data_IF_010250552276
#
_entry.id   IF_010250552276
#
_cell.length_a   1.000
_cell.length_b   1.000
_cell.length_c   1.000
_cell.angle_alpha   90.00
_cell.angle_beta   90.00
_cell.angle_gamma   90.00
#
_symmetry.space_group_name_H-M   'P 1'
#
loop_
_entity.id
_entity.type
_entity.pdbx_description
1 polymer ?
#
# COMPACT_ATOMS: atom_id res chain seq x y z
N UNK A 1 -11.73 -9.50 16.42
CA UNK A 1 -11.01 -8.52 17.43
C UNK A 1 -11.43 -6.85 16.94
N UNK A 2 -11.43 -6.27 18.75
CA UNK A 2 -11.57 -4.89 18.48
C UNK A 2 -10.05 -4.53 19.71
N UNK A 3 -9.55 -3.67 18.71
CA UNK A 3 -8.94 -2.82 19.32
C UNK A 3 -8.91 -1.06 19.08
N UNK A 4 -9.78 -0.90 20.45
CA UNK A 4 -10.30 0.71 20.13
C UNK A 4 -11.20 0.75 18.54
N UNK A 5 -12.04 1.60 18.64
CA UNK A 5 -12.72 1.72 17.69
C UNK A 5 -12.63 3.42 17.16
N UNK A 6 -12.23 3.56 15.30
CA UNK A 6 -12.04 4.18 14.66
C UNK A 6 -13.71 4.38 14.14
N UNK A 7 -14.94 4.90 15.01
CA UNK A 7 -16.01 5.08 14.20
C UNK A 7 -16.92 6.10 13.51
N UNK A 8 -14.93 7.04 13.07
CA UNK A 8 -15.44 8.15 12.32
C UNK A 8 -14.22 8.57 11.22
N UNK A 9 -13.88 8.07 10.61
CA UNK A 9 -12.50 8.48 9.82
C UNK A 9 -12.66 9.57 8.89
N UNK A 10 -12.25 10.80 9.22
CA UNK A 10 -12.11 11.77 8.11
C UNK A 10 -11.13 12.20 7.54
N UNK A 11 -11.24 12.42 6.40
CA UNK A 11 -9.96 12.68 5.38
C UNK A 11 -9.77 14.32 6.11
N UNK A 12 -8.12 14.36 5.88
CA UNK A 12 -7.56 15.79 7.05
C UNK A 12 -8.07 16.09 7.90
N UNK A 13 -8.81 15.76 8.90
CA UNK A 13 -9.37 16.18 10.32
C UNK A 13 -8.48 14.19 10.91
N UNK A 14 -8.82 13.27 10.92
CA UNK A 14 -8.04 12.49 11.51
C UNK A 14 -7.05 11.53 10.96
N UNK A 15 -7.32 11.32 9.66
CA UNK A 15 -6.45 10.68 8.64
C UNK A 15 -5.94 11.87 7.68
N UNK A 16 -4.47 11.38 7.11
CA UNK A 16 -4.20 12.19 5.84
C UNK A 16 -4.20 10.50 4.91
N UNK A 17 -4.25 10.84 3.58
CA UNK A 17 -3.66 9.75 2.92
C UNK A 17 -2.84 10.56 1.59
N UNK A 18 -1.93 10.11 1.28
CA UNK A 18 -1.00 10.70 0.61
C UNK A 18 -0.73 9.44 -0.51
N UNK A 19 -0.95 9.95 -1.97
CA UNK A 19 -0.63 9.08 -3.18
C UNK A 19 0.36 9.31 -3.67
N UNK A 20 1.28 8.17 -4.12
CA UNK A 20 2.63 8.77 -4.60
C UNK A 20 2.57 7.97 -6.05
N UNK A 21 3.49 8.58 -6.97
CA UNK A 21 3.41 7.28 -7.86
C UNK A 21 5.54 6.80 -8.72
N UNK A 22 5.81 5.54 -8.88
CA UNK A 22 6.91 5.16 -9.05
C UNK A 22 6.88 5.40 -10.09
N UNK A 23 7.42 5.84 -11.14
CA UNK A 23 7.15 5.94 -12.39
C UNK A 23 8.79 5.34 -13.37
N UNK A 24 8.77 4.06 -13.82
CA UNK A 24 10.14 4.18 -14.42
C UNK A 24 10.01 4.10 -15.94
N UNK A 25 11.31 3.60 -16.64
CA UNK A 25 11.42 4.04 -18.08
C UNK A 25 12.97 2.95 -18.56
N UNK A 26 13.15 2.75 -19.62
CA UNK A 26 14.82 2.17 -19.39
C UNK A 26 14.63 0.64 -19.15
N UNK A 27 15.56 -0.23 -19.42
CA UNK A 27 16.18 -0.85 -18.88
C UNK A 27 16.93 -1.60 -18.44
N UNK A 28 17.55 -2.27 -17.54
CA UNK A 28 18.85 -2.66 -16.82
C UNK A 28 19.25 -0.84 -16.32
N UNK A 29 21.04 -1.18 -16.16
CA UNK A 29 21.31 -0.37 -16.26
C UNK A 29 21.23 1.38 -16.62
N UNK A 30 20.22 1.25 -18.04
CA UNK A 30 19.91 2.47 -17.98
C UNK A 30 18.10 2.80 -17.82
N UNK A 31 17.97 2.22 -16.49
CA UNK A 31 16.37 2.64 -15.90
C UNK A 31 16.65 3.69 -15.28
N UNK A 32 15.59 4.68 -15.31
CA UNK A 32 15.37 5.64 -15.18
C UNK A 32 14.09 5.92 -14.11
N UNK A 33 14.19 7.05 -13.41
CA UNK A 33 12.97 7.56 -12.54
C UNK A 33 13.01 8.91 -13.16
N UNK A 34 10.93 8.87 -13.18
CA UNK A 34 10.50 10.55 -13.06
C UNK A 34 10.52 11.13 -11.52
N UNK A 35 11.32 12.40 -11.58
CA UNK A 35 11.61 13.06 -10.14
C UNK A 35 10.37 14.34 -10.52
N UNK A 36 10.28 15.15 -9.59
CA UNK A 36 10.07 16.19 -9.92
C UNK A 36 10.66 16.95 -8.47
N UNK A 37 10.68 18.34 -8.80
CA UNK A 37 11.44 19.40 -8.17
C UNK A 37 10.44 20.71 -7.52
N UNK A 38 10.43 20.45 -6.07
CA UNK A 38 9.63 20.74 -4.92
C UNK A 38 9.44 22.37 -5.06
N UNK A 39 8.20 22.98 -5.57
CA UNK A 39 7.96 24.45 -5.10
C UNK A 39 7.69 24.65 -3.57
N UNK A 40 7.10 23.91 -2.82
CA UNK A 40 7.18 24.25 -1.69
C UNK A 40 7.74 24.46 -0.87
N UNK A 41 7.57 26.21 -0.16
CA UNK A 41 8.71 26.55 1.07
C UNK A 41 9.47 25.41 1.90
N UNK A 42 9.06 24.63 2.86
CA UNK A 42 9.43 23.62 3.06
C UNK A 42 10.09 22.87 2.60
N UNK A 43 9.93 22.50 1.58
CA UNK A 43 11.26 21.33 0.42
C UNK A 43 11.25 22.09 -0.77
N UNK A 44 11.49 23.20 -0.41
CA UNK A 44 11.38 23.85 -1.83
C UNK A 44 13.21 23.41 -2.62
N UNK A 45 12.97 23.80 -4.32
CA UNK A 45 13.70 22.67 -4.69
C UNK A 45 14.77 21.64 -4.39
N UNK A 46 13.91 21.09 -3.87
CA UNK A 46 14.49 19.24 -3.44
C UNK A 46 13.59 18.40 -4.49
N UNK A 47 14.07 16.95 -4.30
CA UNK A 47 13.82 16.34 -5.52
C UNK A 47 12.91 15.39 -4.79
N UNK A 48 11.43 14.95 -5.75
CA UNK A 48 10.95 13.62 -4.90
C UNK A 48 9.96 12.98 -6.12
N UNK A 49 9.49 12.31 -5.73
CA UNK A 49 8.33 11.52 -6.12
C UNK A 49 7.25 11.89 -6.51
N UNK A 50 6.86 12.35 -7.42
CA UNK A 50 5.11 12.99 -7.86
C UNK A 50 4.23 12.33 -6.84
N UNK A 51 4.31 12.89 -6.39
CA UNK A 51 3.06 12.70 -4.87
C UNK A 51 2.47 14.14 -4.00
N UNK A 52 1.60 13.73 -3.67
CA UNK A 52 0.23 14.87 -3.04
C UNK A 52 -0.10 14.04 -2.25
N UNK A 53 -1.31 15.33 -1.19
CA UNK A 53 -2.61 14.62 -0.73
C UNK A 53 -3.52 14.13 -1.38
N UNK A 54 -3.94 13.18 -1.41
CA UNK A 54 -5.62 12.81 -1.27
C UNK A 54 -6.95 13.99 -1.19
N UNK A 55 -7.24 14.39 -2.34
CA UNK A 55 -8.91 15.43 -1.81
C UNK A 55 -9.58 15.01 -1.51
N UNK A 56 -10.38 15.67 -1.30
CA UNK A 56 -11.74 15.70 -0.71
C UNK A 56 -12.50 15.19 -2.40
N UNK A 57 -13.18 13.90 -2.34
CA UNK A 57 -13.89 13.48 -3.52
C UNK A 57 -13.42 13.12 -4.56
N UNK A 58 -11.54 12.33 -4.63
CA UNK A 58 -11.03 11.92 -5.37
C UNK A 58 -11.12 10.28 -4.77
N UNK A 59 -10.71 9.15 -5.84
CA UNK A 59 -10.50 8.19 -5.32
C UNK A 59 -8.74 8.26 -5.14
N UNK A 60 -8.01 7.34 -4.46
CA UNK A 60 -6.59 6.79 -4.56
C UNK A 60 -6.15 6.88 -5.67
N UNK A 61 -6.48 6.83 -6.64
CA UNK A 61 -5.86 6.47 -8.48
C UNK A 61 -6.42 7.78 -8.76
N UNK A 62 -7.39 8.51 -9.09
CA UNK A 62 -7.54 10.01 -9.04
C UNK A 62 -6.53 10.40 -8.97
N UNK A 63 -6.03 10.84 -8.03
CA UNK A 63 -5.09 11.12 -6.81
C UNK A 63 -4.05 11.47 -7.91
N UNK A 64 -3.27 9.99 -7.96
CA UNK A 64 -1.96 10.00 -8.58
C UNK A 64 -2.53 10.64 -10.04
N UNK A 65 -2.98 10.13 -10.60
CA UNK A 65 -3.85 10.86 -12.02
C UNK A 65 -3.75 12.14 -11.97
N UNK A 66 -3.99 13.33 -10.95
CA UNK A 66 -4.18 14.46 -11.13
C UNK A 66 -2.60 14.83 -10.78
N UNK A 67 -1.94 14.54 -9.15
CA UNK A 67 -0.67 14.73 -9.24
C UNK A 67 0.69 14.49 -10.14
N UNK A 68 0.30 13.59 -10.81
CA UNK A 68 1.41 13.53 -11.73
C UNK A 68 1.14 14.41 -12.86
N UNK A 69 -0.40 14.56 -13.27
CA UNK A 69 -0.09 15.47 -14.65
C UNK A 69 -0.09 17.18 -14.31
N UNK A 70 0.29 17.45 -12.71
CA UNK A 70 -0.25 18.77 -12.35
C UNK A 70 1.52 19.04 -12.06
N UNK A 71 2.32 17.73 -11.20
CA UNK A 71 3.19 17.95 -10.91
C UNK A 71 5.24 17.37 -12.19
N UNK A 72 4.28 17.05 -13.11
CA UNK A 72 5.40 16.03 -14.27
C UNK A 72 4.62 16.50 -15.39
N UNK A 73 3.73 17.24 -15.87
CA UNK A 73 2.95 17.16 -17.10
C UNK A 73 2.58 15.62 -17.84
N UNK A 74 2.30 14.96 -17.15
CA UNK A 74 1.77 13.11 -17.70
C UNK A 74 0.96 12.85 -17.40
N UNK A 75 0.19 12.19 -18.54
CA UNK A 75 -0.90 11.07 -17.78
C UNK A 75 -0.21 9.71 -18.18
N UNK A 76 -1.25 9.51 -17.00
CA UNK A 76 -0.55 7.58 -16.53
C UNK A 76 -1.89 6.62 -16.75
N UNK A 77 -1.33 5.56 -16.83
CA UNK A 77 -1.90 4.71 -16.39
C UNK A 77 -1.52 3.92 -15.15
N UNK A 78 -2.23 4.12 -13.93
CA UNK A 78 -1.44 2.75 -12.49
C UNK A 78 -1.88 1.30 -12.59
N UNK A 79 -0.56 0.62 -12.63
CA UNK A 79 -0.64 -0.52 -12.92
C UNK A 79 -0.94 -1.04 -11.61
N UNK A 80 -0.11 -0.97 -10.54
CA UNK A 80 0.03 -1.38 -9.07
C UNK A 80 -0.24 -1.09 -7.67
N UNK A 81 -0.44 -1.05 -6.79
CA UNK A 81 0.02 -0.75 -5.02
C UNK A 81 1.18 -1.24 -4.99
N UNK A 82 2.16 -0.86 -4.84
CA UNK A 82 3.93 -0.94 -4.52
C UNK A 82 3.79 -1.45 -3.26
N UNK A 83 3.36 -0.28 -2.07
CA UNK A 83 3.48 0.13 -0.60
C UNK A 83 2.67 0.80 -0.28
N UNK A 84 2.42 0.75 1.10
CA UNK A 84 0.99 1.36 1.91
C UNK A 84 2.58 1.32 3.06
N UNK A 85 2.79 2.62 3.26
CA UNK A 85 3.51 3.47 4.04
C UNK A 85 3.01 4.24 5.53
N UNK A 86 2.78 4.03 6.58
CA UNK A 86 1.92 3.94 7.65
C UNK A 86 3.33 5.52 8.54
N UNK A 87 2.75 6.51 8.74
CA UNK A 87 3.50 7.52 9.79
C UNK A 87 2.18 7.71 10.99
N UNK A 88 2.94 7.66 12.34
CA UNK A 88 1.84 7.78 13.43
C UNK A 88 0.78 6.62 13.23
N UNK A 89 -0.52 7.45 13.30
CA UNK A 89 -2.08 7.24 13.66
C UNK A 89 -2.47 7.26 12.53
N UNK A 90 -2.62 7.95 11.85
CA UNK A 90 -3.66 8.95 10.84
C UNK A 90 -3.12 9.08 9.29
N UNK A 91 -1.60 9.24 9.30
CA UNK A 91 -0.94 9.28 8.14
C UNK A 91 -0.81 8.08 7.46
N UNK A 92 -0.54 8.22 6.12
CA UNK A 92 -0.87 6.79 4.99
C UNK A 92 -0.50 7.44 4.08
N UNK A 93 0.59 7.09 3.21
CA UNK A 93 0.76 6.81 1.79
C UNK A 93 0.67 5.55 0.95
N UNK A 94 0.09 5.58 -0.07
CA UNK A 94 0.03 5.00 -0.94
C UNK A 94 0.83 4.65 -2.18
N UNK A 95 2.27 3.99 -2.58
CA UNK A 95 2.63 4.49 -3.61
C UNK A 95 2.28 3.27 -4.78
N UNK A 96 2.12 4.09 -5.73
CA UNK A 96 2.08 2.82 -7.02
C UNK A 96 2.79 2.84 -8.19
N UNK A 97 3.29 1.96 -8.86
CA UNK A 97 4.13 2.25 -9.84
C UNK A 97 2.65 2.46 -11.34
N UNK A 98 3.36 2.89 -12.00
CA UNK A 98 2.30 3.84 -12.84
C UNK A 98 3.28 3.94 -14.81
N UNK A 99 2.80 3.72 -15.37
CA UNK A 99 3.51 3.80 -16.75
C UNK A 99 3.18 5.15 -17.65
N UNK A 100 3.70 6.21 -18.40
CA UNK A 100 3.49 7.20 -19.14
C UNK A 100 2.36 6.57 -20.32
N UNK A 101 1.17 7.40 -20.28
CA UNK A 101 0.36 6.95 -21.30
C UNK A 101 0.54 8.24 -22.34
N UNK A 102 0.76 9.13 -21.78
CA UNK A 102 1.02 10.61 -23.06
C UNK A 102 1.25 11.90 -22.03
N UNK A 103 1.20 12.96 -22.50
CA UNK A 103 1.75 14.08 -22.20
C UNK A 103 3.05 14.49 -22.54
N UNK A 104 3.52 15.76 -22.01
CA UNK A 104 4.92 15.95 -22.40
C UNK A 104 5.51 16.33 -20.74
N UNK A 105 6.77 16.06 -20.73
CA UNK A 105 7.50 16.42 -19.26
C UNK A 105 7.71 17.86 -19.11
N UNK A 106 7.30 17.90 -17.90
CA UNK A 106 6.90 19.39 -17.53
C UNK A 106 8.43 20.08 -17.30
N UNK A 107 8.56 21.11 -17.94
CA UNK A 107 9.93 21.97 -17.53
C UNK A 107 10.07 23.34 -17.67
N UNK A 108 8.75 23.61 -16.99
CA UNK A 108 8.43 25.09 -16.38
C UNK A 108 8.18 25.53 -14.97
N UNK A 109 8.36 26.08 -14.15
CA UNK A 109 7.52 26.25 -12.73
C UNK A 109 6.35 27.03 -12.60
N UNK A 110 5.81 26.32 -11.38
CA UNK A 110 4.56 27.02 -11.20
C UNK A 110 4.38 26.79 -9.68
N UNK A 111 2.93 27.30 -8.92
CA UNK A 111 3.17 26.47 -7.49
C UNK A 111 2.93 24.67 -7.17
N UNK A 112 2.71 23.88 -8.34
CA UNK A 112 2.97 22.34 -7.64
C UNK A 112 4.22 22.18 -7.92
N UNK A 113 4.58 22.57 -8.84
CA UNK A 113 6.26 22.15 -8.99
C UNK A 113 7.17 22.91 -10.27
N UNK A 114 8.67 23.30 -9.62
CA UNK A 114 9.57 23.83 -10.29
C UNK A 114 9.36 23.34 -11.83
N UNK A 115 9.88 22.15 -11.93
CA UNK A 115 10.12 21.02 -12.86
C UNK A 115 10.29 19.51 -12.81
N UNK A 116 9.82 18.61 -13.78
CA UNK A 116 9.86 17.50 -13.45
C UNK A 116 11.24 16.48 -14.49
N UNK A 117 12.26 15.82 -14.16
CA UNK A 117 13.27 15.36 -15.20
C UNK A 117 12.79 13.65 -14.83
N UNK A 118 13.58 13.45 -15.47
CA UNK A 118 14.57 11.94 -15.75
C UNK A 118 16.01 11.45 -15.06
N UNK A 119 15.81 10.76 -14.18
CA UNK A 119 17.52 10.58 -13.51
C UNK A 119 17.54 8.96 -13.69
N UNK A 120 18.94 8.82 -13.79
CA UNK A 120 19.29 7.35 -13.94
C UNK A 120 18.70 6.72 -12.60
N UNK A 121 18.57 5.70 -11.68
CA UNK A 121 18.22 4.98 -10.84
C UNK A 121 19.53 4.81 -10.36
N UNK A 122 20.65 4.70 -10.76
CA UNK A 122 21.55 4.10 -10.15
C UNK A 122 22.22 5.82 -9.63
N UNK A 123 21.50 6.29 -10.40
CA UNK A 123 22.40 7.94 -9.58
C UNK A 123 21.90 8.45 -8.45
N UNK A 124 20.62 8.17 -8.51
CA UNK A 124 19.86 8.70 -7.39
C UNK A 124 19.59 7.74 -6.19
N UNK A 125 20.21 6.60 -5.85
CA UNK A 125 20.03 5.80 -5.03
C UNK A 125 21.62 5.38 -4.20
N UNK A 126 22.58 6.49 -5.38
CA UNK A 126 24.13 6.29 -4.98
C UNK A 126 23.86 7.39 -3.48
N UNK A 127 24.93 7.14 -2.74
CA UNK A 127 25.29 7.77 -1.40
C UNK A 127 25.35 9.09 -1.79
N UNK A 128 25.52 10.09 -3.07
CA UNK A 128 25.90 11.29 -3.19
C UNK A 128 25.10 11.62 -4.68
N UNK A 129 23.88 11.94 -4.70
CA UNK A 129 23.22 11.80 -5.85
C UNK A 129 23.28 13.11 -6.61
N UNK A 130 23.21 13.54 -7.61
CA UNK A 130 23.38 14.41 -8.69
C UNK A 130 22.36 15.80 -7.99
N UNK A 131 21.06 15.45 -7.26
CA UNK A 131 20.29 16.52 -6.94
C UNK A 131 20.20 16.09 -5.58
N UNK A 132 19.29 17.20 -4.88
CA UNK A 132 19.14 17.39 -3.48
C UNK A 132 18.03 16.78 -3.32
N UNK A 133 17.87 15.15 -2.96
CA UNK A 133 16.51 15.14 -2.78
C UNK A 133 15.82 15.32 -0.89
N UNK A 134 14.42 15.51 -1.41
CA UNK A 134 13.75 16.19 -0.06
C UNK A 134 13.79 15.42 0.94
N UNK A 135 14.13 13.83 1.15
CA UNK A 135 14.15 12.50 1.22
C UNK A 135 14.79 11.08 1.18
N UNK A 136 15.24 10.81 1.75
CA UNK A 136 15.70 9.17 1.15
C UNK A 136 14.20 7.82 1.33
N UNK A 137 13.35 8.55 2.39
CA UNK A 137 12.12 7.27 2.41
C UNK A 137 11.62 6.45 1.11
N UNK A 138 11.50 7.37 -0.06
CA UNK A 138 11.29 7.18 -1.65
C UNK A 138 12.06 5.87 -2.34
N UNK A 139 13.51 5.98 -1.47
CA UNK A 139 14.08 4.44 -2.26
C UNK A 139 13.74 3.53 -2.41
N UNK A 140 13.65 3.33 -1.14
CA UNK A 140 12.65 1.62 -1.14
C UNK A 140 11.68 1.34 -2.12
N UNK A 141 10.66 2.42 -2.09
CA UNK A 141 9.84 2.30 -3.28
C UNK A 141 10.10 2.55 -4.92
N UNK A 142 11.61 2.91 -4.85
CA UNK A 142 12.26 2.50 -6.18
C UNK A 142 12.91 0.85 -6.37
N UNK A 143 13.31 0.59 -4.53
CA UNK A 143 13.64 -1.12 -5.08
C UNK A 143 12.32 -2.18 -5.02
N UNK A 144 11.08 -1.54 -4.84
CA UNK A 144 10.14 -2.20 -4.93
C UNK A 144 9.41 -2.02 -6.16
N UNK A 145 9.80 -1.07 -6.91
CA UNK A 145 9.37 -0.62 -8.71
C UNK A 145 10.26 -1.72 -9.09
N UNK A 146 11.52 -1.92 -9.00
CA UNK A 146 12.64 -2.68 -9.98
C UNK A 146 12.16 -3.91 -9.69
N UNK A 147 11.95 -4.66 -8.59
CA UNK A 147 11.08 -5.73 -8.53
C UNK A 147 10.26 -5.94 -9.44
N UNK A 148 9.33 -5.07 -9.07
CA UNK A 148 7.91 -5.30 -9.59
C UNK A 148 8.16 -5.48 -11.23
N UNK A 149 9.04 -5.01 -11.92
CA UNK A 149 9.30 -4.95 -13.11
C UNK A 149 9.54 -6.34 -13.94
N UNK A 150 10.67 -7.20 -12.43
CA UNK A 150 11.37 -7.94 -12.79
C UNK A 150 10.56 -9.48 -12.27
N UNK A 151 9.65 -9.30 -11.83
CA UNK A 151 8.74 -10.52 -10.85
C UNK A 151 7.96 -10.93 -12.11
N UNK A 152 8.14 -12.29 -11.89
CA UNK A 152 6.92 -13.01 -12.57
C UNK A 152 5.50 -12.74 -12.27
N UNK A 153 5.07 -12.25 -13.31
CA UNK A 153 3.70 -11.84 -12.99
C UNK A 153 2.67 -13.19 -13.68
N UNK A 154 1.45 -13.73 -13.05
CA UNK A 154 0.94 -14.96 -13.01
C UNK A 154 -0.01 -14.34 -13.40
N UNK A 155 -0.46 -14.71 -15.23
CA UNK A 155 -1.49 -14.24 -15.48
C UNK A 155 -3.01 -13.89 -15.38
N UNK A 156 -3.26 -14.64 -14.22
CA UNK A 156 -4.62 -14.92 -13.74
C UNK A 156 -4.69 -13.96 -12.10
N UNK A 157 -3.68 -13.18 -11.89
CA UNK A 157 -2.74 -12.50 -10.63
C UNK A 157 -3.72 -11.03 -11.11
N UNK A 158 -5.05 -10.40 -10.42
CA UNK A 158 -4.69 -8.47 -10.90
C UNK A 158 -4.25 -8.05 -9.78
N UNK A 159 -3.72 -7.29 -10.35
CA UNK A 159 -2.82 -6.35 -9.67
C UNK A 159 -3.78 -5.65 -8.41
N UNK A 160 -3.01 -5.44 -7.62
CA UNK A 160 -2.88 -5.31 -6.49
C UNK A 160 -3.53 -3.89 -6.39
N UNK A 161 -5.03 -3.15 -7.03
CA UNK A 161 -5.95 -1.81 -6.43
C UNK A 161 -6.66 -1.94 -5.62
N UNK A 162 -6.52 -0.52 -5.05
CA UNK A 162 -7.53 -0.15 -4.32
C UNK A 162 -8.85 -0.80 -5.03
N UNK A 163 -9.69 -1.19 -4.40
CA UNK A 163 -11.45 -1.15 -4.24
C UNK A 163 -11.84 -0.12 -3.43
N UNK A 164 -12.78 0.74 -4.33
CA UNK A 164 -13.89 1.68 -4.07
C UNK A 164 -15.12 1.37 -3.73
N UNK A 165 -14.74 1.19 -2.35
CA UNK A 165 -16.14 0.46 -1.21
C UNK A 165 -16.45 0.99 0.02
N UNK A 166 -17.36 1.71 0.17
CA UNK A 166 -17.67 2.41 1.46
C UNK A 166 -17.28 1.18 3.22
N UNK A 167 -16.57 1.64 3.19
CA UNK A 167 -15.91 0.99 4.71
C UNK A 167 -16.08 1.73 5.87
N UNK A 168 -16.71 2.11 7.32
CA UNK A 168 -16.58 3.05 8.30
C UNK A 168 -15.62 2.47 9.14
N UNK A 169 -14.56 2.78 9.65
CA UNK A 169 -13.80 3.19 10.04
C UNK A 169 -12.32 2.26 9.48
N UNK A 170 -11.34 1.83 10.61
CA UNK A 170 -10.15 1.04 10.21
C UNK A 170 -10.34 -0.17 10.60
N UNK A 171 -9.72 -1.14 9.45
CA UNK A 171 -9.51 -2.54 10.12
C UNK A 171 -8.47 -3.25 9.05
N UNK A 172 -7.93 -4.51 9.55
CA UNK A 172 -7.04 -5.01 9.38
C UNK A 172 -7.71 -6.41 8.74
N UNK A 173 -7.74 -7.12 7.95
CA UNK A 173 -7.81 -8.58 7.67
C UNK A 173 -6.85 -9.46 7.84
N UNK A 174 -6.58 -10.21 8.05
CA UNK A 174 -5.74 -11.42 7.94
C UNK A 174 -6.03 -12.50 7.27
N UNK A 175 -5.23 -12.72 6.06
CA UNK A 175 -5.72 -14.14 5.18
C UNK A 175 -4.25 -14.87 6.07
N UNK A 176 -4.76 -16.07 6.57
CA UNK A 176 -3.97 -17.08 7.02
C UNK A 176 -3.55 -18.10 6.19
N UNK A 177 -2.65 -18.25 5.54
CA UNK A 177 -1.97 -19.18 4.14
C UNK A 177 -1.13 -20.50 5.17
N UNK A 178 -1.58 -21.52 5.05
CA UNK A 178 -0.51 -22.25 5.71
C UNK A 178 -0.11 -23.64 4.42
N UNK A 179 0.91 -23.76 4.34
CA UNK A 179 1.15 -24.68 3.02
C UNK A 179 1.91 -26.25 4.05
N UNK A 180 0.99 -27.23 3.28
CA UNK A 180 2.06 -28.42 3.75
C UNK A 180 3.78 -28.73 3.28
N UNK A 181 4.24 -29.84 3.96
CA UNK A 181 5.56 -29.70 3.05
C UNK A 181 6.38 -29.92 1.96
N UNK A 182 5.30 -30.28 1.29
CA UNK A 182 5.42 -30.23 -0.18
C UNK A 182 4.76 -29.60 -1.22
N UNK A 183 4.32 -28.16 -0.63
CA UNK A 183 3.68 -27.13 -1.45
C UNK A 183 2.29 -27.93 -2.47
N UNK A 184 2.31 -28.75 -2.19
CA UNK A 184 0.77 -29.79 -3.27
C UNK A 184 -0.40 -29.03 -2.50
N UNK A 185 -0.68 -28.86 -0.76
CA UNK A 185 -1.80 -27.94 -0.12
C UNK A 185 -1.73 -27.29 0.49
N UNK A 186 -2.66 -26.10 0.09
CA UNK A 186 -2.52 -24.97 1.01
C UNK A 186 -4.05 -24.96 1.63
N UNK A 187 -3.87 -24.61 2.94
CA UNK A 187 -4.86 -24.71 4.29
C UNK A 187 -4.71 -23.00 4.48
N UNK A 188 -6.44 -23.08 4.03
CA UNK A 188 -6.47 -21.06 4.38
C UNK A 188 -7.42 -20.70 5.50
N UNK A 189 -7.59 -19.77 6.73
CA UNK A 189 -8.22 -19.78 8.09
C UNK A 189 -9.06 -18.91 7.70
N UNK A 190 -10.23 -19.10 7.43
CA UNK A 190 -11.77 -18.81 7.11
C UNK A 190 -12.18 -18.33 8.00
N UNK A 191 -13.42 -17.72 7.90
CA UNK A 191 -14.79 -17.57 8.87
C UNK A 191 -15.59 -18.84 8.83
N UNK A 192 -15.89 -19.48 9.89
CA UNK A 192 -17.05 -20.72 9.94
C UNK A 192 -18.10 -20.82 9.46
N UNK A 193 -18.84 -19.88 8.47
CA UNK A 193 -19.67 -19.97 8.17
C UNK A 193 -19.67 -20.38 6.21
N UNK A 194 -18.02 -20.41 6.13
CA UNK A 194 -17.24 -20.41 4.62
C UNK A 194 -17.06 -22.22 4.95
N UNK A 195 -17.69 -23.00 3.73
CA UNK A 195 -17.69 -24.19 3.69
C UNK A 195 -17.19 -24.69 2.44
N UNK A 196 -16.58 -23.80 1.10
CA UNK A 196 -16.17 -23.67 -0.14
C UNK A 196 -15.51 -22.86 -0.86
N UNK A 197 -14.66 -22.96 -1.85
CA UNK A 197 -13.37 -22.31 -2.34
C UNK A 197 -14.61 -21.09 -3.06
N UNK A 198 -15.99 -21.42 -2.94
CA UNK A 198 -16.83 -20.44 -4.14
C UNK A 198 -17.10 -19.07 -2.78
N UNK A 199 -17.83 -20.00 -1.65
CA UNK A 199 -18.10 -19.00 -0.67
C UNK A 199 -17.20 -18.22 -0.04
N UNK A 200 -15.89 -18.53 -0.22
CA UNK A 200 -15.04 -17.71 0.28
C UNK A 200 -14.73 -15.94 -0.33
N UNK A 201 -15.02 -17.11 -2.04
CA UNK A 201 -14.93 -15.43 -2.87
C UNK A 201 -15.86 -14.94 -3.00
N UNK A 202 -16.78 -15.40 -2.47
CA UNK A 202 -18.01 -14.32 -2.23
C UNK A 202 -18.68 -13.43 -1.09
N UNK A 203 -17.95 -14.22 -0.01
CA UNK A 203 -18.26 -13.98 1.60
C UNK A 203 -17.40 -11.80 1.84
N UNK A 204 -18.11 -11.52 1.92
CA UNK A 204 -17.24 -9.47 2.28
C UNK A 204 -16.37 -9.93 3.24
N UNK A 205 -16.57 -10.74 4.61
CA UNK A 205 -15.41 -10.53 5.47
C UNK A 205 -15.17 -11.84 6.00
N UNK A 206 -14.22 -12.42 4.95
CA UNK A 206 -13.91 -14.10 4.76
C UNK A 206 -12.89 -14.42 5.86
N UNK A 207 -11.59 -13.56 6.59
CA UNK A 207 -10.79 -13.51 6.95
C UNK A 207 -10.94 -12.98 8.61
N UNK A 208 -10.34 -13.26 9.55
CA UNK A 208 -9.94 -13.08 10.68
C UNK A 208 -9.78 -11.39 10.75
N UNK A 209 -10.80 -10.60 11.19
CA UNK A 209 -10.71 -8.90 11.15
C UNK A 209 -10.01 -8.35 12.48
N UNK A 210 -9.55 -7.03 12.32
CA UNK A 210 -9.09 -6.56 13.62
C UNK A 210 -9.94 -5.12 13.21
N UNK A 211 -11.05 -4.28 13.94
CA UNK A 211 -10.88 -3.08 13.91
C UNK A 211 -10.37 -2.69 14.99
N UNK A 212 -9.72 -1.49 14.91
CA UNK A 212 -8.92 -0.69 15.27
C UNK A 212 -9.15 0.91 15.35
N UNK A 213 -8.37 1.59 17.00
CA UNK A 213 -8.73 3.11 17.00
C UNK A 213 -7.83 3.85 16.67
N UNK A 214 -7.47 5.29 16.54
CA UNK A 214 -6.37 5.95 16.02
C UNK A 214 -5.27 6.31 17.61
N UNK A 215 -5.66 5.12 18.74
CA UNK A 215 -5.04 5.49 19.73
C UNK A 215 -3.83 4.30 19.65
N UNK A 216 -4.27 3.38 18.81
CA UNK A 216 -2.95 2.19 17.85
C UNK A 216 -2.25 2.58 16.38
N UNK A 217 -0.94 2.54 16.94
CA UNK A 217 -0.39 2.41 15.49
C UNK A 217 -0.54 0.75 15.22
N UNK A 218 -0.30 1.10 13.67
CA UNK A 218 -0.56 -0.42 12.62
C UNK A 218 0.18 -1.26 13.22
N UNK A 219 1.78 -0.92 13.14
CA UNK A 219 2.47 -1.86 14.22
C UNK A 219 2.14 -2.24 15.41
N UNK A 220 1.44 -1.54 16.21
CA UNK A 220 0.98 -2.05 17.70
C UNK A 220 -0.41 -3.23 17.35
N UNK A 221 -1.06 -2.80 16.53
CA UNK A 221 -2.31 -3.66 16.07
C UNK A 221 -1.62 -4.59 15.18
N UNK A 222 -1.20 -5.00 14.90
CA UNK A 222 -0.65 -6.51 14.33
C UNK A 222 0.50 -6.97 15.73
N UNK A 223 1.26 -6.40 16.23
CA UNK A 223 1.99 -6.93 17.33
C UNK A 223 1.05 -7.42 18.51
N UNK A 224 -0.55 -7.07 18.62
CA UNK A 224 -1.31 -7.16 19.73
C UNK A 224 -1.82 -8.35 19.33
N UNK A 225 -2.44 -8.40 18.16
CA UNK A 225 -3.41 -9.43 17.37
C UNK A 225 -1.96 -10.53 17.27
N UNK A 226 -1.03 -10.40 17.41
CA UNK A 226 0.01 -12.22 17.20
C UNK A 226 0.55 -12.28 18.37
N UNK A 227 0.23 -11.85 19.43
CA UNK A 227 1.20 -11.81 20.92
C UNK A 227 0.82 -13.17 21.38
N UNK A 228 -0.40 -13.07 21.50
CA UNK A 228 -0.51 -15.16 21.69
C UNK A 228 -0.05 -16.03 21.11
N UNK A 229 -0.02 -15.72 19.84
CA UNK A 229 0.80 -16.92 18.80
C UNK A 229 2.40 -16.69 18.65
N UNK A 230 2.98 -15.99 19.76
CA UNK A 230 4.57 -16.18 19.64
C UNK A 230 4.88 -16.65 20.95
N UNK A 231 3.77 -16.01 21.95
CA UNK A 231 4.40 -16.66 23.59
C UNK A 231 4.07 -18.00 24.02
N UNK A 232 2.95 -19.16 23.02
CA UNK A 232 3.03 -19.85 23.27
C UNK A 232 4.15 -21.23 22.64
N UNK A 233 5.28 -21.00 22.30
CA UNK A 233 5.94 -21.67 21.80
C UNK A 233 5.86 -22.32 20.57
N UNK A 234 4.82 -21.94 19.63
CA UNK A 234 4.48 -22.50 18.16
C UNK A 234 4.75 -20.77 17.30
N UNK A 235 6.23 -20.32 17.14
CA UNK A 235 6.38 -19.62 16.06
C UNK A 235 5.85 -19.99 14.66
N UNK A 236 4.71 -20.16 14.54
CA UNK A 236 3.95 -21.29 13.36
C UNK A 236 3.68 -20.09 12.76
N UNK A 237 3.42 -18.60 12.77
CA UNK A 237 3.04 -17.76 11.67
C UNK A 237 4.15 -16.65 11.56
N UNK A 238 4.85 -16.41 10.26
CA UNK A 238 5.39 -15.28 9.87
C UNK A 238 4.87 -13.88 10.22
N UNK A 239 5.45 -12.92 10.40
CA UNK A 239 5.18 -11.76 10.45
C UNK A 239 4.43 -11.40 8.89
N UNK A 240 3.36 -10.56 8.79
CA UNK A 240 2.62 -10.50 7.62
C UNK A 240 3.84 -9.47 6.57
N UNK A 241 4.15 -9.57 5.29
CA UNK A 241 4.98 -9.84 4.33
C UNK A 241 4.05 -8.68 3.31
N UNK A 242 3.09 -8.52 3.07
CA UNK A 242 2.15 -8.64 1.78
C UNK A 242 0.74 -7.68 1.67
N UNK A 243 0.62 -6.60 1.21
CA UNK A 243 -1.00 -6.63 1.25
C UNK A 243 -1.49 -6.91 0.14
N UNK A 244 -2.69 -7.83 0.21
CA UNK A 244 -3.11 -8.16 -0.60
C UNK A 244 -4.94 -7.61 -1.24
N UNK A 245 -5.37 -6.84 -0.68
CA UNK A 245 -6.67 -6.08 -0.70
C UNK A 245 -6.44 -4.94 -0.03
N UNK A 246 -6.22 -4.22 -0.69
CA UNK A 246 -7.24 -2.41 -0.11
C UNK A 246 -8.39 -1.91 -0.53
N UNK A 247 -9.54 -1.84 0.55
CA UNK A 247 -10.49 -1.01 0.45
C UNK A 247 -10.63 0.33 1.04
N UNK A 248 -10.75 1.33 -0.32
CA UNK A 248 -10.78 3.03 -0.08
C UNK A 248 -11.83 3.54 -0.50
N UNK A 249 -12.88 3.91 -0.27
CA UNK A 249 -13.89 4.68 -0.78
C UNK A 249 -13.59 6.32 -0.89
N UNK A 250 -13.52 6.87 -2.58
CA UNK A 250 -13.65 8.36 -2.73
C UNK A 250 -14.18 9.18 -1.48
N UNK A 251 -15.34 8.95 -0.95
CA UNK A 251 -16.25 10.05 -0.34
C UNK A 251 -16.06 10.62 1.38
N UNK A 252 -15.01 11.25 1.12
CA UNK A 252 -14.54 10.89 2.97
C UNK A 252 -14.83 11.89 3.64
N UNK A 253 -15.33 13.15 3.08
CA UNK A 253 -15.67 14.43 3.81
C UNK A 253 -17.41 14.66 3.93
N UNK A 254 -18.31 13.92 3.31
CA UNK A 254 -19.54 14.21 3.71
C UNK A 254 -20.08 12.66 4.03
N UNK A 255 -19.47 11.44 4.59
CA UNK A 255 -19.70 10.59 5.33
C UNK A 255 -18.97 10.29 6.68
N UNK A 256 -19.53 10.00 7.21
CA UNK A 256 -19.21 9.20 8.50
C UNK A 256 -18.72 7.50 8.24
N UNK A 257 -19.09 7.03 7.00
CA UNK A 257 -18.88 5.74 6.69
C UNK A 257 -17.30 5.68 5.72
N UNK A 258 -16.54 6.46 6.24
CA UNK A 258 -15.60 6.41 5.18
C UNK A 258 -14.23 5.72 6.34
N UNK A 259 -13.39 4.73 5.39
CA UNK A 259 -12.51 4.03 6.42
C UNK A 259 -11.66 3.56 5.19
N UNK A 260 -11.08 2.43 6.15
CA UNK A 260 -9.87 1.61 5.15
C UNK A 260 -9.50 0.37 5.72
N UNK A 261 -10.01 -0.71 5.11
CA UNK A 261 -9.39 -1.63 5.38
C UNK A 261 -8.44 -2.35 4.43
N UNK A 262 -7.71 -3.00 5.13
CA UNK A 262 -6.74 -3.60 4.49
C UNK A 262 -6.25 -5.00 4.69
N UNK A 263 -6.10 -5.89 3.60
CA UNK A 263 -5.89 -7.09 3.90
C UNK A 263 -4.38 -7.81 3.85
N UNK A 264 -4.05 -8.26 4.68
CA UNK A 264 -2.80 -8.80 4.74
C UNK A 264 -2.43 -10.25 4.43
N UNK A 265 -1.63 -10.49 3.43
CA UNK A 265 -1.03 -11.98 3.64
C UNK A 265 0.04 -12.66 4.57
N UNK A 266 -0.60 -13.78 5.25
CA UNK A 266 0.06 -14.02 6.37
C UNK A 266 0.37 -15.29 6.39
N UNK A 267 1.91 -16.09 6.16
CA UNK A 267 2.13 -17.11 5.70
C UNK A 267 2.31 -18.00 7.48
N UNK A 268 1.93 -19.43 7.55
CA UNK A 268 2.22 -19.94 8.24
C UNK A 268 3.55 -21.18 8.11
N UNK A 269 4.33 -21.22 8.90
CA UNK A 269 5.04 -22.40 9.22
C UNK A 269 4.69 -23.74 8.40
N UNK A 270 5.41 -24.47 7.29
CA UNK A 270 4.72 -25.30 6.96
C UNK A 270 4.94 -26.66 8.22
N UNK A 271 3.84 -27.57 8.27
CA UNK A 271 3.69 -28.75 9.60
C UNK A 271 3.25 -29.95 8.15
N UNK A 272 3.11 -31.12 9.07
CA UNK A 272 1.71 -31.97 8.68
C UNK A 272 0.83 -31.62 9.36
N UNK A 273 -0.34 -32.00 8.36
CA UNK A 273 -1.72 -31.90 8.00
C UNK A 273 -2.53 -31.79 9.49
N UNK A 274 -2.02 -32.00 10.52
CA UNK A 274 -2.63 -31.79 11.87
C UNK A 274 -2.62 -30.73 12.79
N UNK A 275 -1.96 -29.91 12.71
CA UNK A 275 -1.09 -28.93 13.19
C UNK A 275 -2.55 -27.53 13.29
N UNK A 276 -3.36 -27.58 14.13
CA UNK A 276 -4.54 -26.50 13.50
C UNK A 276 -4.06 -24.85 13.04
N UNK A 277 -4.98 -24.33 12.32
CA UNK A 277 -4.38 -23.11 12.37
C UNK A 277 -5.49 -21.84 13.37
N UNK A 278 -4.88 -21.48 13.85
CA UNK A 278 -5.58 -20.64 15.15
C UNK A 278 -5.67 -18.94 14.55
N UNK A 279 -6.98 -18.95 15.14
CA UNK A 279 -7.37 -16.95 14.73
C UNK A 279 -6.70 -16.12 15.66
N UNK A 280 -5.75 -14.47 14.91
CA UNK A 280 -5.14 -13.68 15.58
C UNK A 280 -6.28 -13.19 17.12
N UNK A 281 -6.89 -13.79 16.67
CA UNK A 281 -8.38 -13.58 18.11
C UNK A 281 -8.86 -14.13 19.03
N UNK A 282 -8.16 -15.19 19.11
CA UNK A 282 -8.49 -16.46 19.91
C UNK A 282 -6.72 -17.20 20.51
#
# INVERSE_FOLDING_TARGET
MQLGRARFVRLHDNVNYVAAAVILRGDGDDTEILLIQEAKKSCYEKWYLPAGRVEAGETLIESVHREVLEEAGYTVEVNEMLSMQIQGSGWYRFAYVATVTGGTLKDYPDRESLQAQWFKVKEITSSKPPVKLRGRDFLKLVDEGLAYRTAKRFANVPPILPVNEPYAGLFVEFMICKYNKDDTRVDVLVHKSITTEQAMAAHDQPFPTCEFGFEYFFAMVISKCYRHLLDEGSNALFVPSQIVRLRCAPTPMESIAHGLQVRLFCEHKKSAGKAPIKSPSR
#
